data_IF_789889683247
#
_entry.id   IF_789889683247
#
_cell.length_a   1.000
_cell.length_b   1.000
_cell.length_c   1.000
_cell.angle_alpha   90.00
_cell.angle_beta   90.00
_cell.angle_gamma   90.00
#
_symmetry.space_group_name_H-M   'P 1'
#
loop_
_entity.id
_entity.type
_entity.pdbx_description
1 polymer ?
#
# COMPACT_ATOMS: atom_id res chain seq x y z
N UNK A 1 11.00 -80.56 65.39
CA UNK A 1 11.34 -80.01 66.46
C UNK A 1 12.37 -79.16 66.46
N UNK A 2 11.82 -77.89 67.19
CA UNK A 2 11.25 -77.53 67.94
C UNK A 2 11.11 -76.28 68.35
N UNK A 3 9.91 -75.33 68.58
CA UNK A 3 10.58 -73.91 69.61
C UNK A 3 11.37 -72.89 68.87
N UNK A 4 10.92 -71.44 68.81
CA UNK A 4 10.24 -70.74 69.61
C UNK A 4 11.14 -68.93 69.24
N UNK A 5 10.26 -67.93 69.75
CA UNK A 5 11.33 -66.65 69.77
C UNK A 5 11.76 -66.36 69.14
N UNK A 6 11.49 -64.98 68.13
CA UNK A 6 10.70 -63.35 68.95
C UNK A 6 10.73 -62.48 68.52
N UNK A 7 9.76 -61.88 68.58
CA UNK A 7 9.56 -60.41 68.57
C UNK A 7 9.04 -59.88 66.80
N UNK A 8 8.02 -59.98 66.74
CA UNK A 8 7.11 -58.57 65.97
C UNK A 8 6.72 -57.39 67.25
N UNK A 9 7.48 -56.89 67.42
CA UNK A 9 7.32 -55.50 68.17
C UNK A 9 6.26 -54.80 67.58
N UNK A 10 5.09 -55.05 67.95
CA UNK A 10 4.28 -54.19 68.05
C UNK A 10 4.17 -53.12 68.23
N UNK A 11 5.37 -52.15 67.34
CA UNK A 11 5.41 -50.64 67.13
C UNK A 11 3.60 -50.22 67.40
N UNK A 12 3.55 -49.34 68.22
CA UNK A 12 2.91 -48.33 68.30
C UNK A 12 2.73 -47.62 67.36
N UNK A 13 2.55 -48.11 66.02
CA UNK A 13 2.46 -46.93 64.73
C UNK A 13 1.02 -46.21 64.91
N UNK A 14 1.87 -44.93 65.32
CA UNK A 14 1.06 -43.43 65.18
C UNK A 14 0.56 -43.65 63.93
N UNK A 15 -0.19 -43.87 63.41
CA UNK A 15 -0.71 -43.51 62.21
C UNK A 15 -1.40 -42.28 62.38
N UNK A 16 -0.44 -40.99 61.86
CA UNK A 16 -0.96 -39.62 61.54
C UNK A 16 -1.82 -39.86 60.19
N UNK A 17 -3.21 -39.89 60.72
CA UNK A 17 -4.12 -39.56 59.53
C UNK A 17 -3.58 -38.35 58.99
N UNK A 18 -2.55 -38.39 58.36
CA UNK A 18 -2.74 -37.28 56.72
C UNK A 18 -3.21 -37.68 55.43
N UNK A 19 -4.67 -37.83 55.59
CA UNK A 19 -5.03 -37.94 53.71
C UNK A 19 -6.12 -39.71 54.58
N UNK A 20 -6.78 -39.40 55.28
CA UNK A 20 -8.05 -40.25 54.83
C UNK A 20 -9.10 -38.86 55.00
N UNK A 21 -10.28 -38.99 53.96
CA UNK A 21 -11.37 -37.83 54.04
C UNK A 21 -12.41 -38.51 55.16
N UNK A 22 -12.95 -37.66 56.27
CA UNK A 22 -13.66 -37.41 57.44
C UNK A 22 -14.86 -38.58 56.91
N UNK A 23 -15.42 -39.12 56.01
CA UNK A 23 -16.57 -39.86 55.66
C UNK A 23 -15.79 -41.42 56.19
N UNK A 24 -14.61 -41.91 55.77
CA UNK A 24 -14.10 -43.41 55.43
C UNK A 24 -14.05 -44.41 57.02
N UNK A 25 -13.75 -43.55 58.08
CA UNK A 25 -14.09 -44.22 59.71
C UNK A 25 -15.03 -43.70 60.09
N UNK A 26 -15.22 -45.25 60.98
CA UNK A 26 -16.45 -45.39 61.90
C UNK A 26 -16.76 -44.39 62.96
N UNK A 27 -15.14 -44.91 63.75
CA UNK A 27 -15.02 -44.11 64.95
C UNK A 27 -13.60 -43.42 65.03
N UNK A 28 -13.62 -42.64 65.38
CA UNK A 28 -12.05 -41.65 66.10
C UNK A 28 -11.62 -41.69 67.56
N UNK A 29 -10.40 -42.17 67.89
CA UNK A 29 -9.62 -42.19 68.91
C UNK A 29 -9.78 -40.63 69.80
N UNK A 30 -9.71 -40.46 71.09
CA UNK A 30 -9.74 -39.38 71.32
C UNK A 30 -8.30 -38.10 71.05
N UNK A 31 -7.17 -39.58 70.18
CA UNK A 31 -5.92 -38.66 70.24
C UNK A 31 -5.87 -38.34 68.67
N UNK A 32 -7.11 -38.72 67.90
CA UNK A 32 -7.11 -38.45 67.10
C UNK A 32 -8.24 -37.10 66.37
N UNK A 33 -9.08 -37.00 67.50
CA UNK A 33 -10.01 -35.79 67.36
C UNK A 33 -9.45 -35.10 67.62
N UNK A 34 -8.35 -35.23 68.89
CA UNK A 34 -7.33 -34.05 69.16
C UNK A 34 -6.51 -33.48 67.93
N UNK A 35 -6.38 -34.16 67.70
CA UNK A 35 -4.99 -33.89 66.53
C UNK A 35 -6.05 -33.50 65.03
N UNK A 36 -7.54 -33.62 64.70
CA UNK A 36 -8.46 -33.12 63.65
C UNK A 36 -9.05 -31.48 64.11
N UNK A 37 -9.07 -31.57 65.87
CA UNK A 37 -9.50 -30.42 65.90
C UNK A 37 -8.66 -29.14 66.75
N UNK A 38 -6.59 -29.77 66.16
CA UNK A 38 -5.81 -29.03 66.68
C UNK A 38 -6.09 -28.81 68.12
N UNK A 39 -6.24 -29.50 68.95
CA UNK A 39 -6.76 -29.16 70.32
C UNK A 39 -5.88 -29.95 71.25
N UNK A 40 -5.61 -29.45 72.52
CA UNK A 40 -4.51 -30.61 73.43
C UNK A 40 -5.72 -31.58 73.88
N UNK A 41 -5.29 -33.04 73.95
CA UNK A 41 -6.42 -34.28 74.05
C UNK A 41 -6.40 -33.93 75.69
N UNK A 42 -6.05 -33.16 76.39
CA UNK A 42 -6.46 -32.66 78.01
C UNK A 42 -7.86 -31.80 77.75
N UNK A 43 -7.73 -30.55 76.86
CA UNK A 43 -9.04 -30.30 76.53
C UNK A 43 -10.32 -30.78 75.91
N UNK A 44 -10.42 -31.91 75.08
CA UNK A 44 -10.99 -32.57 74.62
C UNK A 44 -11.24 -33.34 75.62
N UNK A 45 -10.73 -34.01 76.72
CA UNK A 45 -11.49 -34.58 78.03
C UNK A 45 -12.82 -33.74 78.60
N UNK A 46 -11.89 -32.42 78.34
CA UNK A 46 -12.77 -31.74 79.41
C UNK A 46 -14.15 -31.23 79.03
N UNK A 47 -14.09 -30.60 77.58
CA UNK A 47 -15.65 -30.75 76.81
C UNK A 47 -16.06 -31.66 77.04
N UNK A 48 -15.61 -33.20 76.31
CA UNK A 48 -16.34 -34.51 76.47
C UNK A 48 -16.66 -34.49 78.04
N UNK A 49 -16.55 -34.09 78.79
CA UNK A 49 -16.97 -34.25 80.13
C UNK A 49 -18.04 -33.24 80.86
N UNK A 50 -17.92 -32.19 80.20
CA UNK A 50 -18.54 -31.22 80.97
C UNK A 50 -20.08 -31.40 79.80
N UNK A 51 -20.09 -31.60 78.19
CA UNK A 51 -21.05 -31.83 77.57
C UNK A 51 -21.23 -33.21 77.55
N UNK A 52 -21.17 -33.78 78.47
CA UNK A 52 -21.18 -35.82 78.36
C UNK A 52 -22.97 -36.19 78.49
N UNK A 53 -23.77 -34.51 78.29
CA UNK A 53 -25.61 -34.52 78.49
C UNK A 53 -25.48 -34.50 76.77
N UNK A 54 -24.85 -33.77 76.09
CA UNK A 54 -24.86 -33.64 74.76
C UNK A 54 -24.18 -33.79 73.53
N UNK A 55 -23.19 -34.74 74.06
CA UNK A 55 -22.01 -35.58 73.30
C UNK A 55 -22.08 -37.23 73.97
N UNK A 56 -23.07 -37.78 73.45
CA UNK A 56 -23.23 -39.31 74.08
C UNK A 56 -21.98 -40.38 73.50
N UNK A 57 -20.91 -39.72 73.63
CA UNK A 57 -19.90 -40.43 73.45
C UNK A 57 -19.72 -42.03 73.82
N UNK A 58 -19.40 -43.28 73.18
CA UNK A 58 -19.65 -44.65 73.47
C UNK A 58 -18.15 -44.99 74.00
N UNK A 59 -18.65 -45.18 75.07
CA UNK A 59 -17.11 -45.93 75.80
C UNK A 59 -17.34 -47.56 75.66
N UNK A 60 -16.15 -48.06 75.13
CA UNK A 60 -15.95 -49.61 74.46
C UNK A 60 -14.29 -49.77 75.07
N UNK A 61 -14.10 -50.62 76.14
CA UNK A 61 -12.83 -51.20 76.15
C UNK A 61 -12.30 -49.88 77.17
N UNK A 62 -12.73 -49.18 77.44
CA UNK A 62 -12.31 -48.14 78.16
C UNK A 62 -11.80 -47.16 77.83
N UNK A 63 -11.63 -47.03 76.25
CA UNK A 63 -11.64 -46.09 75.05
C UNK A 63 -12.49 -45.68 74.76
N UNK A 64 -12.69 -44.19 74.75
CA UNK A 64 -13.85 -43.07 74.03
C UNK A 64 -13.97 -43.32 72.75
N UNK A 65 -14.81 -43.66 71.96
CA UNK A 65 -14.88 -43.40 70.63
C UNK A 65 -15.49 -42.57 70.27
N UNK A 66 -15.46 -41.52 69.06
CA UNK A 66 -16.21 -40.71 68.37
C UNK A 66 -16.73 -40.52 67.42
N UNK A 67 -18.04 -40.21 67.17
CA UNK A 67 -18.47 -40.23 65.75
C UNK A 67 -18.01 -38.97 65.01
N UNK A 68 -18.21 -38.99 63.40
CA UNK A 68 -18.23 -37.95 62.60
C UNK A 68 -18.85 -36.34 63.49
N UNK A 69 -20.41 -36.94 63.56
CA UNK A 69 -21.07 -36.09 64.42
C UNK A 69 -21.00 -35.35 65.42
N UNK A 70 -20.14 -36.23 66.82
CA UNK A 70 -19.50 -35.92 68.07
C UNK A 70 -18.48 -34.80 67.57
N UNK A 71 -17.31 -35.54 66.92
CA UNK A 71 -16.44 -34.25 66.12
C UNK A 71 -17.02 -32.70 65.22
N UNK A 72 -18.23 -32.63 64.84
CA UNK A 72 -18.40 -31.62 64.25
C UNK A 72 -18.99 -30.61 65.57
N UNK A 73 -19.84 -31.56 66.56
CA UNK A 73 -20.17 -30.76 67.38
C UNK A 73 -19.16 -30.27 68.44
N UNK A 74 -17.91 -30.92 68.39
CA UNK A 74 -17.14 -30.31 69.31
C UNK A 74 -16.33 -29.32 68.49
N UNK A 75 -16.37 -29.61 67.10
CA UNK A 75 -15.88 -28.65 66.61
C UNK A 75 -16.47 -27.20 66.87
N UNK A 76 -17.89 -27.16 66.61
CA UNK A 76 -18.76 -26.19 67.09
C UNK A 76 -18.89 -25.63 67.99
N UNK A 77 -18.81 -26.00 69.29
CA UNK A 77 -18.43 -25.87 70.79
C UNK A 77 -17.01 -24.98 71.08
N UNK A 78 -16.21 -25.81 70.61
CA UNK A 78 -14.40 -25.22 70.45
C UNK A 78 -14.53 -24.16 70.08
N UNK A 79 -15.25 -23.76 69.00
CA UNK A 79 -15.78 -22.02 68.63
C UNK A 79 -16.33 -21.61 68.72
N UNK A 80 -17.12 -21.81 69.48
CA UNK A 80 -18.02 -20.68 70.37
C UNK A 80 -17.08 -20.35 71.72
N UNK A 81 -16.44 -21.06 72.37
CA UNK A 81 -15.69 -20.69 73.28
C UNK A 81 -14.78 -19.93 72.66
N UNK A 82 -13.52 -20.35 71.78
CA UNK A 82 -13.03 -19.35 70.99
C UNK A 82 -13.36 -17.49 70.36
N UNK A 83 -14.90 -17.56 70.23
CA UNK A 83 -15.54 -16.69 70.20
C UNK A 83 -15.40 -15.99 71.59
N UNK A 84 -15.28 -16.23 73.00
CA UNK A 84 -15.65 -15.92 74.33
C UNK A 84 -16.37 -16.04 74.61
N UNK A 85 -17.57 -17.03 74.00
CA UNK A 85 -18.29 -17.65 75.09
C UNK A 85 -17.79 -18.60 76.47
N UNK A 86 -18.18 -18.47 77.39
CA UNK A 86 -18.37 -19.32 78.54
C UNK A 86 -18.79 -20.45 78.49
N UNK A 87 -18.40 -21.59 79.27
CA UNK A 87 -18.71 -23.11 79.16
C UNK A 87 -20.53 -23.48 79.52
N UNK A 88 -20.60 -22.35 80.75
CA UNK A 88 -21.95 -22.03 81.39
C UNK A 88 -23.16 -21.54 80.14
N UNK A 89 -22.48 -20.55 79.22
CA UNK A 89 -23.40 -20.32 78.68
C UNK A 89 -23.55 -20.54 77.25
N UNK A 90 -22.41 -21.52 76.59
CA UNK A 90 -22.54 -22.45 75.54
C UNK A 90 -23.71 -23.64 76.10
N UNK A 91 -23.58 -24.50 77.43
CA UNK A 91 -24.56 -25.06 77.63
C UNK A 91 -26.05 -25.14 77.99
N UNK A 92 -26.24 -23.29 78.18
CA UNK A 92 -27.66 -22.72 78.51
C UNK A 92 -27.90 -22.62 77.34
N UNK A 93 -27.38 -22.15 75.87
CA UNK A 93 -27.36 -21.90 74.65
C UNK A 93 -27.83 -22.87 73.99
N UNK A 94 -27.35 -24.27 74.25
CA UNK A 94 -27.44 -25.43 73.65
C UNK A 94 -29.48 -26.49 74.31
N UNK A 95 -29.26 -25.70 75.71
CA UNK A 95 -30.46 -26.28 76.22
C UNK A 95 -31.91 -25.24 76.03
N UNK A 96 -31.07 -24.18 75.74
CA UNK A 96 -32.59 -23.74 74.79
C UNK A 96 -33.01 -23.67 72.83
N UNK A 97 -31.78 -23.91 72.48
CA UNK A 97 -32.20 -24.64 71.22
C UNK A 97 -33.30 -26.07 71.24
N UNK A 98 -34.33 -25.63 70.54
CA UNK A 98 -34.84 -26.96 70.32
C UNK A 98 -34.70 -28.14 69.89
N UNK A 99 -33.65 -29.21 70.41
CA UNK A 99 -33.18 -29.99 69.78
C UNK A 99 -33.85 -31.72 70.41
N UNK A 100 -35.32 -31.18 70.44
CA UNK A 100 -35.80 -32.70 70.04
C UNK A 100 -36.55 -32.79 69.08
N UNK A 101 -35.64 -34.10 68.01
CA UNK A 101 -36.21 -34.43 67.24
C UNK A 101 -37.78 -35.33 66.95
N UNK A 102 -38.35 -34.54 67.61
CA UNK A 102 -39.89 -35.34 67.84
C UNK A 102 -41.19 -34.23 68.11
N UNK A 103 -41.56 -33.96 66.40
CA UNK A 103 -42.70 -33.11 67.00
C UNK A 103 -42.76 -31.66 66.97
N UNK A 104 -42.30 -30.69 66.10
CA UNK A 104 -42.99 -29.62 65.51
C UNK A 104 -44.10 -29.68 64.23
N UNK A 105 -45.46 -30.31 64.75
CA UNK A 105 -46.29 -30.14 63.63
C UNK A 105 -46.61 -28.52 63.67
N UNK A 106 -47.35 -27.97 62.39
CA UNK A 106 -47.48 -26.90 61.72
C UNK A 106 -48.37 -26.02 62.58
N UNK A 107 -48.14 -24.72 62.82
CA UNK A 107 -48.95 -23.61 63.79
C UNK A 107 -48.71 -22.69 62.26
N UNK A 108 -49.92 -22.63 61.63
CA UNK A 108 -49.96 -21.58 60.16
C UNK A 108 -49.90 -20.34 60.87
N UNK A 109 -48.73 -19.42 59.82
CA UNK A 109 -48.94 -18.14 60.02
C UNK A 109 -48.16 -17.51 58.90
N UNK A 110 -48.90 -17.59 57.57
CA UNK A 110 -48.43 -16.60 56.53
C UNK A 110 -47.32 -16.19 55.93
N UNK A 111 -46.43 -17.47 56.42
CA UNK A 111 -44.74 -17.55 55.95
C UNK A 111 -44.46 -18.18 54.75
N UNK A 112 -44.43 -17.73 54.11
CA UNK A 112 -43.79 -18.49 52.78
C UNK A 112 -43.29 -19.86 53.13
N UNK A 113 -43.37 -21.01 53.22
CA UNK A 113 -42.40 -22.64 53.42
C UNK A 113 -40.90 -21.62 53.13
N UNK A 114 -39.79 -22.03 53.67
CA UNK A 114 -38.71 -21.75 53.00
C UNK A 114 -38.51 -22.66 51.12
N UNK A 115 -39.05 -23.55 51.33
CA UNK A 115 -39.03 -24.28 50.00
C UNK A 115 -39.96 -23.30 48.73
N UNK A 116 -41.25 -22.43 49.42
CA UNK A 116 -41.54 -21.61 48.29
C UNK A 116 -40.57 -20.65 47.83
N UNK A 117 -39.98 -19.96 49.11
CA UNK A 117 -38.88 -18.65 49.23
C UNK A 117 -37.66 -19.23 47.99
N UNK A 118 -37.60 -20.42 48.47
CA UNK A 118 -36.25 -20.96 47.36
C UNK A 118 -36.83 -21.08 46.01
N UNK A 119 -37.97 -21.55 46.03
CA UNK A 119 -38.77 -21.31 44.71
C UNK A 119 -38.94 -20.44 43.91
N UNK A 120 -39.40 -18.95 44.46
CA UNK A 120 -39.05 -17.96 44.30
C UNK A 120 -38.22 -17.20 43.75
N UNK A 121 -36.89 -17.23 44.71
CA UNK A 121 -35.42 -17.03 44.21
C UNK A 121 -34.91 -17.39 43.40
N UNK A 122 -35.30 -19.07 42.98
CA UNK A 122 -34.85 -19.91 41.44
C UNK A 122 -35.15 -19.05 40.62
N UNK A 123 -36.62 -18.47 40.43
CA UNK A 123 -37.23 -17.89 39.26
C UNK A 123 -37.31 -16.71 38.96
N UNK A 124 -36.91 -15.71 40.00
CA UNK A 124 -36.32 -14.65 39.67
C UNK A 124 -35.62 -14.59 39.22
N UNK A 125 -34.38 -15.50 40.17
CA UNK A 125 -33.10 -15.39 39.05
C UNK A 125 -32.68 -15.76 37.64
N UNK A 126 -33.70 -16.91 37.38
CA UNK A 126 -33.88 -17.62 35.76
C UNK A 126 -34.16 -16.21 35.32
N UNK A 127 -35.38 -15.69 35.08
CA UNK A 127 -35.76 -14.51 34.66
C UNK A 127 -34.66 -13.25 34.83
N UNK A 128 -33.74 -12.62 35.69
CA UNK A 128 -32.91 -12.03 35.90
C UNK A 128 -31.87 -12.62 34.63
N UNK A 129 -31.16 -14.10 34.55
CA UNK A 129 -30.71 -14.19 33.97
C UNK A 129 -31.14 -14.43 32.52
N UNK A 130 -32.10 -14.70 32.15
CA UNK A 130 -33.04 -14.49 30.65
C UNK A 130 -32.61 -13.38 29.86
N UNK A 131 -33.04 -12.54 31.12
CA UNK A 131 -32.85 -10.73 30.80
C UNK A 131 -31.58 -10.37 30.42
N UNK A 132 -30.44 -10.75 30.93
CA UNK A 132 -29.36 -10.30 31.16
C UNK A 132 -28.45 -10.81 30.13
N UNK A 133 -28.80 -12.03 29.68
CA UNK A 133 -28.22 -13.33 28.65
C UNK A 133 -29.10 -12.27 27.35
N UNK A 134 -30.23 -12.01 26.95
CA UNK A 134 -30.68 -11.45 25.74
C UNK A 134 -30.21 -9.75 25.37
N UNK A 135 -29.97 -9.26 26.88
CA UNK A 135 -28.96 -8.22 26.44
C UNK A 135 -27.90 -7.69 26.29
N UNK A 136 -27.07 -9.13 26.48
CA UNK A 136 -26.03 -9.01 26.36
C UNK A 136 -25.66 -9.89 24.62
N UNK A 137 -26.49 -10.37 24.33
CA UNK A 137 -26.33 -10.97 23.16
C UNK A 137 -26.81 -9.45 22.37
N UNK A 138 -28.11 -8.65 22.27
CA UNK A 138 -27.88 -7.15 21.84
C UNK A 138 -26.89 -6.76 21.53
N UNK A 139 -26.19 -6.38 22.85
CA UNK A 139 -25.14 -5.42 22.99
C UNK A 139 -23.60 -5.74 22.57
N UNK A 140 -23.29 -7.43 21.91
CA UNK A 140 -22.61 -8.20 21.07
C UNK A 140 -22.98 -8.00 19.94
N UNK A 141 -24.02 -7.91 19.51
CA UNK A 141 -24.96 -7.53 17.65
C UNK A 141 -24.56 -6.29 17.36
N UNK A 142 -25.17 -5.14 18.12
CA UNK A 142 -24.61 -3.74 18.49
C UNK A 142 -23.81 -3.21 18.18
N UNK A 143 -22.42 -4.15 18.97
CA UNK A 143 -21.13 -3.89 18.82
C UNK A 143 -20.25 -4.30 17.65
N UNK A 144 -20.63 -5.23 17.09
CA UNK A 144 -20.45 -6.09 16.09
C UNK A 144 -20.95 -5.29 15.08
N UNK A 145 -22.02 -4.81 14.82
CA UNK A 145 -22.60 -3.83 13.76
C UNK A 145 -21.42 -2.65 13.52
N UNK A 146 -21.42 -1.82 14.26
CA UNK A 146 -20.62 -0.97 14.21
C UNK A 146 -18.87 -1.04 14.26
N UNK A 147 -18.71 -2.01 14.66
CA UNK A 147 -17.19 -2.84 14.05
C UNK A 147 -17.18 -2.95 12.37
N UNK A 148 -17.65 -3.51 12.33
CA UNK A 148 -17.70 -3.88 10.67
C UNK A 148 -18.41 -2.77 9.94
N UNK A 149 -19.19 -1.48 10.23
CA UNK A 149 -19.32 -0.72 9.56
C UNK A 149 -17.69 0.80 9.81
N UNK A 150 -17.48 0.60 10.76
CA UNK A 150 -16.31 0.90 10.91
C UNK A 150 -15.06 0.79 9.78
N UNK A 151 -14.89 -0.56 9.93
CA UNK A 151 -14.01 -1.22 9.25
C UNK A 151 -14.59 -0.91 7.55
N UNK A 152 -15.23 -0.85 7.08
CA UNK A 152 -15.91 -1.07 5.79
C UNK A 152 -15.91 0.13 5.33
N UNK A 153 -16.17 1.43 5.91
CA UNK A 153 -15.86 2.48 5.96
C UNK A 153 -14.53 3.17 5.88
N UNK A 154 -13.37 2.34 6.84
CA UNK A 154 -11.65 2.93 6.34
C UNK A 154 -11.78 1.88 5.13
N UNK A 155 -12.00 0.64 4.90
CA UNK A 155 -11.34 0.16 3.71
C UNK A 155 -11.96 0.92 2.29
N UNK A 156 -12.87 1.63 2.48
CA UNK A 156 -13.86 2.29 1.22
C UNK A 156 -12.92 3.48 1.01
N UNK A 157 -12.39 4.21 2.07
CA UNK A 157 -11.51 5.37 2.31
C UNK A 157 -10.19 5.10 1.91
N UNK A 158 -9.74 3.98 2.29
CA UNK A 158 -8.15 3.62 1.84
C UNK A 158 -8.23 3.14 0.83
N UNK A 159 -9.13 2.43 -0.34
CA UNK A 159 -9.53 2.02 -1.64
C UNK A 159 -9.54 3.09 -2.04
N UNK A 160 -10.13 4.17 -2.42
CA UNK A 160 -10.80 5.48 -2.56
C UNK A 160 -9.31 5.98 -2.96
N UNK A 161 -8.76 6.39 -2.11
CA UNK A 161 -7.05 7.17 -1.55
C UNK A 161 -6.45 6.85 -2.32
N UNK A 162 -6.44 5.23 -2.42
CA UNK A 162 -5.27 4.17 -3.62
C UNK A 162 -5.31 4.57 -5.25
N UNK A 163 -6.52 4.30 -5.39
CA UNK A 163 -7.43 4.23 -6.82
C UNK A 163 -7.49 5.75 -7.42
N UNK A 164 -7.32 6.57 -6.51
CA UNK A 164 -7.06 8.27 -7.17
C UNK A 164 -6.04 8.55 -7.25
N UNK A 165 -4.96 8.07 -6.23
CA UNK A 165 -3.59 8.22 -6.71
C UNK A 165 -2.96 7.25 -7.96
N UNK A 166 -3.69 5.91 -8.27
CA UNK A 166 -3.28 5.03 -9.23
C UNK A 166 -3.46 6.10 -10.44
N UNK A 167 -4.95 6.52 -10.34
CA UNK A 167 -5.23 7.20 -11.80
C UNK A 167 -4.66 8.54 -12.12
N UNK A 168 -4.02 9.16 -10.65
CA UNK A 168 -3.40 10.47 -10.84
C UNK A 168 -1.76 10.29 -11.87
N UNK A 169 -1.15 8.89 -11.07
CA UNK A 169 0.20 8.50 -11.85
C UNK A 169 0.11 8.31 -13.24
N UNK A 170 -1.01 7.31 -13.39
CA UNK A 170 -1.09 6.57 -14.57
C UNK A 170 -1.25 7.68 -15.97
N UNK A 171 -1.81 8.94 -15.55
CA UNK A 171 -3.00 10.14 -16.25
C UNK A 171 -1.26 11.29 -16.71
N UNK A 172 -0.06 11.07 -15.66
CA UNK A 172 1.22 12.20 -15.78
C UNK A 172 2.21 10.80 -16.62
N UNK A 173 1.66 9.61 -16.59
CA UNK A 173 2.77 8.59 -17.10
C UNK A 173 2.60 8.54 -18.83
N UNK A 174 1.48 8.76 -18.98
CA UNK A 174 0.90 8.79 -20.34
C UNK A 174 0.76 10.32 -21.15
N UNK A 175 0.84 11.44 -20.37
CA UNK A 175 1.02 12.37 -20.47
C UNK A 175 2.61 12.69 -21.05
N UNK A 176 3.22 12.53 -20.28
CA UNK A 176 5.04 12.29 -20.49
C UNK A 176 5.46 11.50 -21.57
N UNK A 177 5.12 10.23 -21.47
CA UNK A 177 5.23 9.06 -23.16
C UNK A 177 4.60 10.22 -24.22
N UNK A 178 3.36 10.68 -24.23
CA UNK A 178 3.03 11.21 -25.72
C UNK A 178 3.61 12.58 -25.93
N UNK A 179 3.63 13.40 -24.73
CA UNK A 179 4.98 14.61 -25.17
C UNK A 179 6.00 13.88 -25.87
N UNK A 180 6.77 12.77 -25.21
CA UNK A 180 7.98 12.85 -25.66
C UNK A 180 7.93 12.32 -27.16
N UNK A 181 6.66 11.14 -27.65
CA UNK A 181 6.83 10.92 -28.88
C UNK A 181 6.54 11.93 -30.09
N UNK A 182 5.70 13.74 -29.19
CA UNK A 182 5.80 13.95 -30.18
C UNK A 182 6.19 15.32 -30.72
N UNK A 183 7.59 15.08 -29.14
CA UNK A 183 8.52 15.68 -29.87
C UNK A 183 9.62 15.10 -30.76
N UNK A 184 9.87 13.84 -30.37
CA UNK A 184 10.21 13.32 -31.50
C UNK A 184 10.20 13.23 -32.75
N UNK A 185 9.04 13.38 -32.88
CA UNK A 185 8.05 13.83 -34.53
C UNK A 185 8.46 15.21 -34.69
N UNK A 186 8.72 16.14 -34.05
CA UNK A 186 8.72 17.54 -34.58
C UNK A 186 10.25 17.30 -34.75
N UNK A 187 10.98 16.89 -34.04
CA UNK A 187 12.64 17.13 -34.51
C UNK A 187 12.89 16.28 -35.81
N UNK A 188 12.39 15.07 -36.47
CA UNK A 188 12.54 14.37 -37.25
C UNK A 188 11.92 15.35 -38.14
N UNK A 189 10.50 16.04 -38.17
CA UNK A 189 10.18 16.91 -39.46
C UNK A 189 10.71 18.03 -39.51
N UNK A 190 11.46 18.67 -38.77
CA UNK A 190 12.49 19.41 -38.82
C UNK A 190 13.57 19.07 -39.57
N UNK A 191 13.90 18.18 -39.16
CA UNK A 191 15.01 17.59 -39.97
C UNK A 191 15.10 17.36 -41.48
N UNK A 192 13.77 16.47 -41.61
CA UNK A 192 13.54 16.56 -43.27
C UNK A 192 12.97 17.52 -44.10
N UNK A 193 12.70 19.16 -42.88
CA UNK A 193 12.27 19.96 -43.90
C UNK A 193 13.96 20.26 -44.15
N UNK A 194 14.55 21.17 -42.85
CA UNK A 194 15.99 21.54 -43.35
C UNK A 194 16.41 20.60 -44.99
N UNK A 195 16.80 19.41 -44.63
CA UNK A 195 16.84 18.39 -45.54
C UNK A 195 16.47 18.63 -46.84
N UNK A 196 15.42 18.86 -47.13
CA UNK A 196 14.38 18.95 -48.02
C UNK A 196 14.89 20.26 -48.65
N UNK A 197 14.59 21.39 -48.04
CA UNK A 197 15.37 23.09 -47.98
C UNK A 197 16.54 22.67 -49.03
N UNK A 198 17.55 22.25 -47.85
CA UNK A 198 19.17 22.00 -48.68
C UNK A 198 19.52 21.35 -50.07
N UNK A 199 18.36 20.30 -50.28
CA UNK A 199 18.80 19.84 -51.51
C UNK A 199 18.05 20.46 -52.55
N UNK A 200 16.48 21.20 -52.08
CA UNK A 200 16.13 22.02 -53.18
C UNK A 200 17.09 23.33 -53.08
N UNK A 201 17.61 23.85 -52.44
CA UNK A 201 18.39 25.01 -52.50
C UNK A 201 19.74 24.95 -53.80
N UNK A 202 20.18 23.10 -53.43
CA UNK A 202 21.43 22.68 -54.17
C UNK A 202 20.75 22.88 -55.87
N UNK A 203 19.80 22.08 -55.91
CA UNK A 203 18.87 21.88 -57.08
C UNK A 203 18.98 22.85 -58.01
N UNK A 204 18.09 24.02 -57.09
CA UNK A 204 17.79 24.89 -57.92
C UNK A 204 19.34 26.00 -58.57
N UNK A 205 19.91 26.44 -57.37
CA UNK A 205 21.65 26.74 -57.91
C UNK A 205 22.44 26.07 -59.08
N UNK A 206 22.22 24.98 -59.09
CA UNK A 206 22.96 24.18 -60.37
C UNK A 206 22.22 24.44 -61.28
N UNK A 207 21.13 24.19 -61.55
CA UNK A 207 20.47 24.38 -62.88
C UNK A 207 20.39 26.35 -63.54
N UNK A 208 20.61 26.95 -62.39
CA UNK A 208 20.95 28.36 -62.64
C UNK A 208 21.99 28.25 -62.91
N UNK A 209 23.05 27.94 -62.61
CA UNK A 209 24.67 27.96 -62.93
C UNK A 209 24.98 27.17 -64.52
N UNK A 210 24.07 26.19 -64.32
CA UNK A 210 23.99 25.63 -66.05
C UNK A 210 23.75 26.46 -66.82
N UNK A 211 22.05 27.02 -66.56
CA UNK A 211 21.71 27.99 -67.65
C UNK A 211 22.46 29.21 -67.73
N UNK A 212 23.19 30.14 -66.70
CA UNK A 212 23.78 30.81 -67.12
C UNK A 212 25.47 30.81 -67.90
N UNK A 213 25.69 29.08 -67.82
CA UNK A 213 26.71 28.90 -68.59
C UNK A 213 26.23 29.32 -69.79
N UNK A 214 25.08 28.21 -70.58
CA UNK A 214 24.84 28.25 -71.28
C UNK A 214 25.00 29.20 -72.27
N UNK A 215 23.81 30.54 -71.39
CA UNK A 215 23.68 31.73 -71.91
C UNK A 215 24.77 32.76 -72.21
N UNK A 216 25.96 32.22 -71.53
CA UNK A 216 27.54 32.59 -71.36
C UNK A 216 27.95 32.16 -72.31
N UNK A 217 28.11 31.32 -73.06
CA UNK A 217 28.05 31.06 -74.49
C UNK A 217 27.31 31.31 -75.73
N UNK A 218 26.55 30.93 -75.48
CA UNK A 218 25.50 31.29 -76.83
C UNK A 218 26.03 33.12 -76.82
N UNK A 219 26.00 34.44 -75.95
CA UNK A 219 26.79 35.57 -76.15
C UNK A 219 27.96 35.48 -76.68
N UNK A 220 28.60 34.73 -76.16
CA UNK A 220 30.00 34.68 -76.45
C UNK A 220 30.13 34.12 -78.10
N UNK A 221 29.12 33.12 -78.21
CA UNK A 221 28.80 32.79 -79.80
C UNK A 221 28.63 34.32 -80.83
N UNK A 222 27.19 34.60 -80.45
CA UNK A 222 26.61 35.28 -80.94
C UNK A 222 27.39 36.89 -81.61
N UNK A 223 28.06 37.43 -79.88
CA UNK A 223 29.57 38.09 -80.24
C UNK A 223 30.26 38.23 -81.32
N UNK A 224 30.57 36.81 -81.30
CA UNK A 224 32.01 36.60 -81.99
C UNK A 224 31.48 36.88 -83.16
N UNK A 225 30.22 36.41 -83.91
CA UNK A 225 29.70 36.39 -85.05
C UNK A 225 29.43 37.40 -85.64
N UNK A 226 28.86 38.44 -84.63
CA UNK A 226 28.72 40.16 -84.77
C UNK A 226 29.83 40.36 -85.36
N UNK A 227 30.88 39.97 -84.75
CA UNK A 227 32.27 40.96 -84.88
C UNK A 227 33.02 40.10 -86.34
N UNK A 228 33.01 39.28 -86.65
CA UNK A 228 33.56 39.03 -87.97
C UNK A 228 32.80 39.61 -88.99
N UNK A 229 31.50 39.39 -88.72
CA UNK A 229 30.68 39.78 -89.87
C UNK A 229 30.83 41.77 -89.65
N UNK A 230 31.32 42.04 -89.22
CA UNK A 230 31.55 43.79 -89.16
C UNK A 230 32.85 44.00 -89.44
N UNK A 231 33.60 43.12 -89.16
CA UNK A 231 35.28 43.08 -90.06
C UNK A 231 35.00 42.79 -91.42
N UNK A 232 34.11 41.31 -91.54
CA UNK A 232 34.26 41.19 -93.11
C UNK A 232 33.28 42.36 -94.08
N UNK A 233 32.50 42.88 -93.17
CA UNK A 233 31.95 44.15 -94.34
C UNK A 233 33.25 45.53 -93.94
N UNK A 234 33.40 45.66 -92.93
CA UNK A 234 34.71 46.72 -92.81
C UNK A 234 35.61 46.19 -93.97
N UNK A 235 36.29 45.31 -94.43
CA UNK A 235 37.06 45.24 -95.43
C UNK A 235 36.42 45.38 -96.39
N UNK A 236 35.29 45.08 -96.73
CA UNK A 236 34.92 45.13 -98.07
C UNK A 236 34.40 46.72 -98.42
N UNK A 237 34.10 47.35 -97.62
CA UNK A 237 34.03 49.06 -97.49
C UNK A 237 35.54 49.33 -98.02
N UNK A 238 36.59 49.19 -97.28
CA UNK A 238 38.06 49.38 -97.59
C UNK A 238 38.40 49.13 -99.31
N UNK A 239 38.03 47.66 -99.14
CA UNK A 239 38.30 47.37 -100.52
C UNK A 239 37.23 48.43 -101.71
N UNK A 240 35.97 48.60 -101.86
CA UNK A 240 35.53 49.67 -102.25
C UNK A 240 35.94 51.08 -102.40
N UNK A 241 36.12 51.19 -101.14
CA UNK A 241 37.16 52.74 -100.89
C UNK A 241 38.07 52.92 -102.00
N UNK A 242 38.98 51.65 -101.66
CA UNK A 242 40.02 51.83 -102.78
C UNK A 242 39.96 51.93 -104.05
N UNK A 243 38.78 50.95 -104.67
CA UNK A 243 38.26 50.93 -106.03
C UNK A 243 38.37 51.77 -106.70
N UNK A 244 37.18 52.99 -105.78
CA UNK A 244 36.97 54.41 -105.64
C UNK A 244 37.50 55.38 -106.11
N UNK A 245 38.95 55.64 -105.14
CA UNK A 245 39.88 55.95 -105.45
C UNK A 245 40.95 55.76 -106.87
N UNK A 246 41.26 54.81 -106.95
CA UNK A 246 41.93 54.25 -108.32
C UNK A 246 40.78 54.64 -109.83
N UNK A 247 39.44 54.71 -109.47
CA UNK A 247 38.71 55.78 -110.70
C UNK A 247 39.20 56.65 -110.83
N UNK A 248 38.95 57.50 -109.54
CA UNK A 248 39.27 59.14 -109.12
C UNK A 248 40.66 59.09 -110.00
N UNK A 249 41.99 58.60 -110.01
CA UNK A 249 43.22 58.39 -109.85
C UNK A 249 43.26 58.52 -111.70
N UNK A 250 42.59 57.24 -112.03
CA UNK A 250 42.34 57.11 -113.64
C UNK A 250 41.94 58.12 -114.31
N UNK A 251 40.49 59.08 -114.09
CA UNK A 251 40.17 59.73 -114.52
C UNK A 251 40.93 61.14 -114.44
N UNK A 252 41.42 61.75 -113.35
CA UNK A 252 42.54 62.44 -113.19
C UNK A 252 43.71 62.33 -114.53
N UNK A 253 44.28 61.56 -114.60
CA UNK A 253 45.00 61.01 -115.40
C UNK A 253 44.20 61.32 -117.00
N UNK A 254 43.48 60.71 -117.13
CA UNK A 254 42.91 61.05 -118.70
C UNK A 254 42.23 62.24 -118.55
N UNK A 255 41.93 63.00 -118.15
CA UNK A 255 41.83 64.45 -118.05
C UNK A 255 43.00 65.05 -118.03
N UNK A 256 44.16 64.76 -117.64
CA UNK A 256 45.12 65.49 -118.05
C UNK A 256 45.58 65.38 -119.28
N UNK A 257 45.84 63.94 -120.00
CA UNK A 257 46.14 63.01 -121.45
C UNK A 257 45.18 64.00 -122.28
N UNK A 258 43.98 64.22 -121.94
CA UNK A 258 42.74 64.91 -122.98
C UNK A 258 43.54 66.70 -123.30
N UNK A 259 43.77 66.92 -121.89
CA UNK A 259 44.35 68.05 -122.06
C UNK A 259 45.58 68.54 -122.62
N UNK A 260 46.54 67.59 -122.46
CA UNK A 260 47.47 67.29 -123.51
C UNK A 260 47.68 67.04 -124.79
N UNK A 261 46.76 66.37 -125.57
CA UNK A 261 46.18 65.90 -126.64
C UNK A 261 45.32 67.30 -126.85
N UNK A 262 44.56 67.93 -126.61
CA UNK A 262 43.86 69.06 -127.01
C UNK A 262 44.83 70.33 -126.94
N UNK A 263 46.38 69.89 -126.22
CA UNK A 263 47.20 71.21 -126.91
C UNK A 263 48.22 70.63 -127.89
N UNK A 264 48.41 69.34 -128.00
CA UNK A 264 48.88 68.82 -129.35
C UNK A 264 48.16 69.31 -130.42
N UNK A 265 46.77 68.71 -130.52
CA UNK A 265 46.21 69.23 -131.83
C UNK A 265 45.83 70.97 -131.66
N UNK A 266 46.25 71.60 -131.39
CA UNK A 266 46.34 73.06 -131.46
C UNK A 266 47.77 73.14 -131.98
N UNK A 267 48.96 72.55 -131.62
CA UNK A 267 50.04 72.69 -132.23
C UNK A 267 50.33 72.29 -133.16
N UNK A 268 49.43 70.89 -133.61
CA UNK A 268 50.06 70.55 -135.19
C UNK A 268 48.69 71.16 -135.88
N UNK A 269 47.85 71.42 -135.51
CA UNK A 269 46.39 72.56 -136.83
C UNK A 269 47.25 74.27 -137.05
N UNK A 270 48.13 74.43 -136.00
CA UNK A 270 49.05 75.45 -135.94
C UNK A 270 50.48 75.11 -137.27
N UNK A 271 50.56 74.00 -137.02
CA UNK A 271 51.96 73.60 -138.33
C UNK A 271 51.20 73.18 -139.28
N UNK A 272 50.28 72.57 -139.36
CA UNK A 272 49.29 72.14 -140.74
C UNK A 272 48.90 73.47 -141.30
N UNK A 273 48.34 74.68 -140.86
CA UNK A 273 48.70 76.14 -141.22
C UNK A 273 49.50 76.50 -142.25
N UNK A 274 51.04 76.56 -141.30
CA UNK A 274 51.89 76.87 -141.88
C UNK A 274 52.18 76.15 -143.56
N UNK A 275 52.05 74.72 -143.31
CA UNK A 275 51.89 73.69 -144.67
C UNK A 275 50.99 74.54 -145.86
N UNK A 276 50.05 74.96 -145.17
CA UNK A 276 49.29 75.45 -146.21
C UNK A 276 48.88 76.88 -146.57
N UNK A 277 50.33 77.62 -146.47
CA UNK A 277 50.36 78.85 -147.02
C UNK A 277 51.13 79.12 -147.76
N UNK A 278 51.60 78.17 -148.65
CA UNK A 278 52.27 77.73 -150.66
C UNK A 278 51.31 77.83 -151.32
#
# INVERSE_FOLDING_TARGET
MDNKDKYIDTQKVEHKIQNRKRGEILYYSMSQVADLLNENISNIKYYTNIFDDLLKIEIIDKELRYTNDDIDNLEFLIKLKNRGMTLKEIQEYYSKLPLNDNEVQHLGSNLLSVEELINSIKEEQRIQFDNFKIQLNKDIQDANLLYVKNITSTIIEAQNKSLNKFKQDLFEEIREYLNSEFDKINEINLDLHNQFIDNITKFVSKEIDNKNNELKLNLQNDFNAFFQSCLTNSERLIKEVKSFKKVIENAYYTQYQVEMDNANSGFLNKLLQIFKSK
#
